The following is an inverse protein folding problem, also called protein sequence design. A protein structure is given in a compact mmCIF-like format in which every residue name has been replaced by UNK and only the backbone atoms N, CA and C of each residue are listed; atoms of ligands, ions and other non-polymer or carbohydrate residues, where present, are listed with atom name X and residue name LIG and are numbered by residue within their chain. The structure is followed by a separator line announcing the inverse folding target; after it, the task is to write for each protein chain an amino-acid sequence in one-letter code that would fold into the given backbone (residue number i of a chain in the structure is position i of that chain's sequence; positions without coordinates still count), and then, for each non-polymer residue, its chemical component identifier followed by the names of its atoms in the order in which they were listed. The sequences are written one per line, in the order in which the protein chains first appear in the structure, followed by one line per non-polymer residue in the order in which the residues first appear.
data_IF_303414238316
#
_entry.id   IF_303414238316
#
_cell.length_a   1.000
_cell.length_b   1.000
_cell.length_c   1.000
_cell.angle_alpha   90.00
_cell.angle_beta   90.00
_cell.angle_gamma   90.00
#
_symmetry.space_group_name_H-M   'P 1'
#
loop_
_entity.id
_entity.type
_entity.pdbx_description
1 polymer ?
#
# COMPACT_ATOMS: atom_id res chain seq x y z
N UNK A 1 8.56 -1.68 -25.66
CA UNK A 1 9.31 -0.18 -25.74
C UNK A 1 8.87 -0.08 -24.08
N UNK A 2 9.79 0.10 -22.76
CA UNK A 2 9.74 0.58 -21.76
C UNK A 2 8.05 2.14 -21.32
N UNK A 3 7.72 2.17 -20.44
CA UNK A 3 6.78 2.62 -19.83
C UNK A 3 7.67 3.73 -19.22
N UNK A 4 7.28 5.19 -19.78
CA UNK A 4 7.47 6.14 -19.13
C UNK A 4 7.36 6.47 -17.77
N UNK A 5 8.02 6.99 -16.77
CA UNK A 5 7.55 7.58 -15.45
C UNK A 5 8.08 8.34 -14.76
N UNK A 6 7.31 8.36 -13.66
CA UNK A 6 8.20 9.72 -12.72
C UNK A 6 7.95 9.06 -11.45
N UNK A 7 9.14 9.21 -11.09
CA UNK A 7 8.80 8.09 -9.57
C UNK A 7 9.67 8.88 -8.71
N UNK A 8 9.19 9.08 -7.25
CA UNK A 8 10.02 9.32 -6.25
C UNK A 8 11.23 8.35 -5.22
N UNK A 9 12.38 8.84 -5.78
CA UNK A 9 13.76 8.86 -5.26
C UNK A 9 13.85 8.66 -3.99
N UNK A 10 14.31 7.90 -2.91
CA UNK A 10 15.13 8.15 -1.87
C UNK A 10 16.97 8.04 -2.06
N UNK A 11 17.26 8.76 -2.26
CA UNK A 11 19.12 8.79 -2.26
C UNK A 11 19.62 8.28 -1.13
N UNK A 12 21.16 7.93 -1.50
CA UNK A 12 21.19 6.91 -0.48
C UNK A 12 22.07 7.94 0.80
N UNK A 13 22.53 9.23 0.80
CA UNK A 13 23.08 10.12 1.39
C UNK A 13 22.34 11.02 2.39
N UNK A 14 20.95 11.30 1.97
CA UNK A 14 20.21 12.42 2.39
C UNK A 14 18.64 11.76 2.38
N UNK A 15 17.67 12.13 3.13
CA UNK A 15 16.35 11.98 4.31
C UNK A 15 15.29 12.65 2.57
N UNK A 16 16.14 13.78 1.78
CA UNK A 16 15.20 14.67 0.63
C UNK A 16 14.63 13.38 -0.48
N UNK A 17 13.37 13.46 -0.82
CA UNK A 17 12.94 13.18 -1.63
C UNK A 17 13.19 13.84 -2.83
N UNK A 18 13.54 12.97 -4.47
CA UNK A 18 13.55 13.91 -5.57
C UNK A 18 12.67 13.04 -6.58
N UNK A 19 12.05 13.64 -7.34
CA UNK A 19 11.17 12.91 -8.36
C UNK A 19 12.63 12.79 -9.76
N UNK A 20 12.30 11.53 -10.00
CA UNK A 20 12.85 10.99 -11.47
C UNK A 20 11.85 10.84 -12.85
N UNK A 21 12.19 11.18 -13.77
CA UNK A 21 11.69 10.79 -14.86
C UNK A 21 12.46 9.57 -15.34
N UNK A 22 12.08 7.99 -15.52
CA UNK A 22 12.73 7.32 -16.25
C UNK A 22 12.06 6.24 -16.91
N UNK A 23 12.31 5.06 -17.97
CA UNK A 23 11.47 4.12 -18.32
C UNK A 23 11.40 2.95 -17.31
N UNK A 24 10.29 2.42 -16.76
CA UNK A 24 10.28 1.23 -16.46
C UNK A 24 10.50 -0.18 -17.64
N UNK A 25 11.32 -0.93 -16.55
CA UNK A 25 11.12 -1.94 -18.12
C UNK A 25 9.72 -3.06 -18.04
N UNK A 26 9.62 -3.52 -19.50
CA UNK A 26 8.54 -4.46 -19.66
C UNK A 26 8.09 -5.44 -18.55
N UNK A 27 7.59 -5.46 -18.51
CA UNK A 27 6.81 -6.51 -17.00
C UNK A 27 7.53 -8.08 -17.90
N UNK A 28 8.30 -8.73 -16.45
CA UNK A 28 8.47 -9.98 -16.48
C UNK A 28 7.44 -10.99 -16.20
N UNK A 29 7.33 -12.49 -16.36
CA UNK A 29 6.63 -13.11 -16.60
C UNK A 29 5.26 -13.06 -15.36
N UNK A 30 5.44 -12.24 -14.67
CA UNK A 30 4.94 -12.49 -13.60
C UNK A 30 4.46 -11.51 -12.76
N UNK A 31 4.92 -10.18 -13.69
CA UNK A 31 4.78 -8.54 -12.87
C UNK A 31 3.55 -7.81 -14.41
N UNK A 32 3.21 -7.08 -13.26
CA UNK A 32 2.42 -6.50 -14.00
C UNK A 32 2.59 -4.33 -13.95
N UNK A 33 2.34 -4.03 -14.77
CA UNK A 33 2.50 -2.37 -15.07
C UNK A 33 1.32 -2.00 -14.80
N UNK A 34 1.02 -1.06 -13.67
CA UNK A 34 0.14 -0.59 -12.75
C UNK A 34 0.11 1.44 -13.12
N UNK A 35 -0.41 2.13 -14.03
CA UNK A 35 -1.05 3.12 -13.84
C UNK A 35 -1.55 3.63 -12.67
N UNK A 36 -1.07 4.54 -12.10
CA UNK A 36 -1.23 4.81 -10.54
C UNK A 36 -2.50 6.57 -10.87
N UNK A 37 -3.61 5.82 -10.09
CA UNK A 37 -4.46 7.42 -9.83
C UNK A 37 -4.46 7.80 -8.55
N UNK A 38 -3.62 7.13 -7.45
CA UNK A 38 -3.86 7.61 -6.14
C UNK A 38 -2.67 6.31 -5.30
N UNK A 39 -1.84 7.18 -4.29
CA UNK A 39 -1.63 6.57 -3.30
C UNK A 39 -1.54 7.12 -2.20
N UNK A 40 -1.20 6.42 -1.02
CA UNK A 40 -1.66 6.43 0.15
C UNK A 40 -0.10 6.33 0.71
N UNK A 41 0.12 7.60 2.11
CA UNK A 41 1.56 7.38 2.95
C UNK A 41 1.25 7.09 3.68
N UNK A 42 2.50 6.33 4.19
CA UNK A 42 1.96 5.11 5.45
C UNK A 42 3.61 6.04 6.55
N UNK A 43 3.11 5.57 7.76
CA UNK A 43 4.42 5.99 8.77
C UNK A 43 5.80 5.66 8.58
N UNK A 44 5.43 4.35 7.70
CA UNK A 44 6.80 3.35 7.52
C UNK A 44 7.63 3.80 7.25
N UNK A 45 7.37 4.43 5.93
CA UNK A 45 8.32 5.40 5.11
C UNK A 45 9.20 6.56 5.74
N UNK A 46 8.58 7.11 7.22
CA UNK A 46 9.64 7.75 7.81
C UNK A 46 10.62 7.16 8.34
N UNK A 47 10.11 6.14 8.64
CA UNK A 47 11.51 5.09 8.73
C UNK A 47 12.33 4.84 8.29
N UNK A 48 12.02 4.47 7.01
CA UNK A 48 12.97 4.07 5.90
C UNK A 48 13.62 5.42 5.26
N UNK A 49 13.23 6.61 5.22
CA UNK A 49 13.87 7.88 5.07
C UNK A 49 15.48 7.71 6.04
N UNK A 50 14.93 7.39 7.44
CA UNK A 50 15.75 7.56 8.49
C UNK A 50 16.31 6.15 8.95
N UNK A 51 16.77 5.23 7.80
CA UNK A 51 17.26 3.99 8.08
C UNK A 51 18.78 4.00 7.02
N UNK A 52 19.87 4.02 7.55
CA UNK A 52 20.98 3.63 6.74
C UNK A 52 20.69 2.65 5.96
N UNK A 53 21.26 3.09 4.26
CA UNK A 53 21.11 2.55 3.10
C UNK A 53 22.49 2.53 2.17
N UNK A 54 22.59 1.28 1.31
CA UNK A 54 23.97 1.52 0.80
C UNK A 54 23.08 1.87 -0.93
N UNK A 55 21.90 1.65 -1.15
CA UNK A 55 21.71 2.04 -2.35
C UNK A 55 20.23 3.23 -2.32
N UNK A 56 20.15 3.66 -3.72
CA UNK A 56 18.78 4.23 -3.53
C UNK A 56 17.88 3.40 -3.70
N UNK A 57 16.87 3.95 -2.93
CA UNK A 57 15.31 2.90 -2.91
C UNK A 57 14.26 4.25 -3.46
N UNK A 58 13.04 3.45 -4.07
CA UNK A 58 11.96 3.56 -4.34
C UNK A 58 11.01 3.53 -3.17
N UNK A 59 9.50 4.03 -3.23
CA UNK A 59 8.84 4.48 -1.84
C UNK A 59 7.58 4.12 -1.76
N UNK A 60 6.83 4.47 -1.24
CA UNK A 60 5.53 3.73 -1.53
C UNK A 60 5.02 1.97 -1.48
N UNK A 61 3.44 1.95 -0.73
CA UNK A 61 3.37 0.42 -0.81
C UNK A 61 1.99 0.63 -0.77
N UNK A 62 1.14 1.36 -0.84
CA UNK A 62 -0.15 1.36 -1.48
C UNK A 62 -0.56 2.05 -2.03
N UNK A 63 -1.59 1.58 -3.20
CA UNK A 63 -2.29 2.47 -4.10
C UNK A 63 -3.28 2.01 -4.73
N UNK A 64 -4.13 2.40 -5.46
CA UNK A 64 -5.14 2.26 -6.42
C UNK A 64 -4.45 3.07 -7.60
N UNK A 65 -4.63 1.89 -9.17
CA UNK A 65 -4.48 2.47 -10.42
C UNK A 65 -5.31 1.31 -11.06
N UNK A 66 -4.87 1.49 -12.72
CA UNK A 66 -4.99 0.86 -13.74
C UNK A 66 -4.17 -0.15 -14.55
N UNK A 67 -4.80 -1.35 -14.45
CA UNK A 67 -3.77 -1.99 -15.33
C UNK A 67 -3.25 -1.55 -16.49
N UNK A 68 -2.05 -1.87 -16.81
CA UNK A 68 -1.48 -1.26 -18.69
C UNK A 68 -0.60 -2.57 -19.39
N UNK A 69 -0.51 -3.05 -18.23
CA UNK A 69 0.53 -4.30 -19.22
C UNK A 69 0.43 -5.58 -18.01
N UNK A 70 0.40 -7.06 -18.52
CA UNK A 70 0.43 -7.69 -17.61
C UNK A 70 1.61 -8.57 -18.19
N UNK A 71 2.43 -9.36 -17.65
CA UNK A 71 3.41 -10.53 -17.66
C UNK A 71 2.34 -11.89 -18.01
N UNK A 72 3.57 -12.74 -18.55
CA UNK A 72 2.84 -14.12 -19.49
C UNK A 72 1.90 -15.42 -18.61
N UNK A 73 2.44 -14.89 -17.30
CA UNK A 73 1.88 -15.88 -15.98
C UNK A 73 1.09 -15.24 -15.41
N UNK A 74 0.58 -13.60 -15.39
CA UNK A 74 -0.43 -13.24 -14.86
C UNK A 74 -2.19 -13.67 -15.26
N UNK A 75 -2.76 -14.24 -14.36
CA UNK A 75 -3.79 -14.77 -14.69
C UNK A 75 -5.05 -14.29 -14.41
N UNK A 76 -5.09 -13.27 -12.75
CA UNK A 76 -6.08 -13.29 -12.32
C UNK A 76 -6.36 -11.70 -12.26
N UNK A 77 -5.45 -10.79 -13.33
CA UNK A 77 -6.06 -9.62 -13.45
C UNK A 77 -5.53 -9.11 -15.22
N UNK A 78 -6.64 -7.81 -15.87
CA UNK A 78 -5.93 -8.33 -17.56
C UNK A 78 -6.01 -6.71 -17.41
N UNK A 79 -5.46 -6.58 -18.49
CA UNK A 79 -5.67 -4.95 -19.31
C UNK A 79 -6.57 -3.88 -19.10
N UNK A 80 -6.88 -3.46 -18.07
CA UNK A 80 -7.98 -1.80 -18.41
C UNK A 80 -8.71 -2.25 -16.77
N UNK A 81 -7.92 -3.39 -16.10
CA UNK A 81 -8.77 -3.56 -14.56
C UNK A 81 -8.37 -2.78 -13.98
N UNK A 82 -9.80 -2.05 -12.87
CA UNK A 82 -8.83 -1.62 -11.56
C UNK A 82 -8.32 -2.40 -10.75
N UNK A 83 -7.13 -1.75 -10.11
CA UNK A 83 -6.44 -2.38 -8.90
C UNK A 83 -5.70 -2.00 -8.02
N UNK A 84 -6.13 -2.60 -7.03
CA UNK A 84 -5.18 -1.78 -5.72
C UNK A 84 -3.48 -2.76 -6.19
N UNK A 85 -2.68 -1.58 -5.38
CA UNK A 85 -1.15 -2.36 -5.17
C UNK A 85 -0.73 -1.96 -3.89
N UNK A 86 -0.50 -3.14 -3.10
CA UNK A 86 -0.09 -3.74 -1.93
C UNK A 86 1.11 -3.82 -1.27
N UNK A 87 1.18 -3.84 -0.01
CA UNK A 87 2.69 -4.51 0.26
C UNK A 87 2.27 -6.23 0.90
N UNK A 88 1.28 -6.28 0.81
CA UNK A 88 0.48 -8.23 1.29
C UNK A 88 0.63 -8.55 0.39
N UNK A 89 1.32 -10.19 0.23
CA UNK A 89 0.91 -10.69 -0.98
C UNK A 89 -0.67 -10.95 -0.80
N UNK A 90 -1.11 -11.62 -1.99
CA UNK A 90 -3.13 -12.11 -1.89
C UNK A 90 -3.03 -13.32 -1.52
N UNK A 91 -2.41 -14.14 -1.96
CA UNK A 91 -1.93 -15.12 -0.97
C UNK A 91 -1.25 -15.67 0.10
N UNK A 92 -1.61 -15.54 1.54
CA UNK A 92 -0.47 -16.00 2.43
C UNK A 92 0.07 -17.45 2.55
N UNK A 93 -0.69 -18.43 1.77
CA UNK A 93 0.13 -19.63 1.93
C UNK A 93 1.19 -19.29 0.56
N UNK A 94 2.51 -20.35 0.70
CA UNK A 94 4.18 -19.95 0.40
C UNK A 94 3.46 -20.06 -0.86
N UNK A 95 4.10 -18.91 -1.39
CA UNK A 95 4.16 -18.73 -2.92
C UNK A 95 5.38 -19.68 -3.03
N UNK A 96 5.55 -20.47 -4.12
CA UNK A 96 6.27 -21.61 -4.23
C UNK A 96 7.74 -20.75 -5.40
N UNK A 97 6.74 -19.20 -5.49
CA UNK A 97 7.76 -18.79 -6.25
C UNK A 97 8.17 -16.94 -5.54
N UNK A 98 9.26 -16.64 -4.94
CA UNK A 98 9.42 -15.48 -4.46
C UNK A 98 9.27 -14.21 -5.47
N UNK A 99 8.80 -13.07 -4.87
CA UNK A 99 8.27 -12.13 -5.64
C UNK A 99 9.53 -11.22 -5.88
N UNK A 100 9.41 -10.95 -7.29
CA UNK A 100 10.45 -9.89 -7.47
C UNK A 100 10.12 -8.87 -7.29
N UNK A 101 11.07 -7.78 -6.90
CA UNK A 101 10.94 -7.01 -6.70
C UNK A 101 11.65 -5.99 -7.53
N UNK A 102 10.53 -4.75 -7.71
CA UNK A 102 11.26 -3.80 -8.85
C UNK A 102 12.89 -3.13 -8.81
N UNK A 103 13.77 -2.77 -9.99
CA UNK A 103 14.55 -2.36 -10.13
C UNK A 103 14.73 -1.60 -11.13
N UNK A 104 15.13 -0.21 -10.91
CA UNK A 104 15.18 0.89 -11.76
C UNK A 104 16.31 1.72 -12.04
N UNK A 105 16.96 1.95 -12.41
CA UNK A 105 18.33 2.85 -12.90
C UNK A 105 17.71 4.25 -12.78
N UNK A 106 18.51 5.05 -11.67
CA UNK A 106 18.24 6.22 -11.44
C UNK A 106 19.53 6.71 -11.33
N UNK A 107 19.34 8.38 -11.46
CA UNK A 107 20.62 8.71 -11.53
C UNK A 107 21.81 8.72 -10.48
N UNK A 108 21.63 7.96 -9.73
CA UNK A 108 22.44 7.40 -8.60
C UNK A 108 23.27 6.50 -8.42
N UNK A 109 22.50 5.24 -9.32
CA UNK A 109 22.73 4.09 -9.38
C UNK A 109 21.06 3.43 -9.47
N UNK A 110 20.99 1.87 -9.17
CA UNK A 110 19.98 1.10 -8.55
C UNK A 110 19.15 1.08 -7.79
N UNK A 111 18.32 1.45 -8.22
CA UNK A 111 17.48 1.77 -6.82
C UNK A 111 16.30 0.56 -7.18
N UNK A 112 16.14 -0.19 -5.91
CA UNK A 112 14.95 -1.50 -5.58
C UNK A 112 14.15 -1.30 -4.67
N UNK A 113 13.15 -1.62 -5.07
CA UNK A 113 12.03 -1.64 -3.95
C UNK A 113 12.12 -2.83 -3.60
N UNK A 114 11.53 -2.93 -1.71
CA UNK A 114 11.31 -3.91 -0.82
C UNK A 114 10.12 -4.95 -1.39
N UNK A 115 9.08 -4.65 -2.03
CA UNK A 115 8.15 -5.58 -2.73
C UNK A 115 7.57 -4.61 -3.59
N UNK A 116 7.13 -3.37 -3.25
CA UNK A 116 6.62 -2.87 -4.27
C UNK A 116 6.77 -1.36 -4.31
N UNK A 117 7.12 0.15 -4.91
CA UNK A 117 6.89 0.85 -4.93
C UNK A 117 5.69 1.74 -5.39
N UNK A 118 5.01 2.28 -4.65
CA UNK A 118 3.92 3.74 -5.68
C UNK A 118 4.02 5.07 -5.28
N UNK A 119 5.00 5.20 -4.83
CA UNK A 119 4.87 6.70 -5.16
C UNK A 119 6.07 7.46 -6.21
N UNK A 120 4.67 7.20 -7.49
CA UNK A 120 4.86 7.17 -8.62
C UNK A 120 3.70 7.53 -9.56
N UNK A 121 3.74 8.04 -10.89
CA UNK A 121 2.39 7.96 -11.37
C UNK A 121 2.30 6.39 -12.44
N UNK A 122 3.54 5.47 -12.44
CA UNK A 122 3.50 4.01 -12.85
C UNK A 122 4.68 3.24 -11.80
N UNK A 123 4.05 2.08 -11.63
CA UNK A 123 4.74 0.86 -10.71
C UNK A 123 4.70 -0.26 -11.28
N UNK A 124 5.54 -0.73 -11.52
CA UNK A 124 5.76 -2.29 -12.01
C UNK A 124 5.81 -2.97 -10.66
N UNK A 125 5.23 -3.88 -10.52
CA UNK A 125 4.62 -4.75 -9.29
C UNK A 125 4.64 -6.48 -9.52
N UNK A 126 5.39 -7.06 -8.81
CA UNK A 126 4.92 -8.66 -8.60
C UNK A 126 3.18 -9.06 -8.54
N UNK A 127 3.27 -9.77 -9.46
CA UNK A 127 1.35 -10.00 -9.50
C UNK A 127 0.74 -10.31 -7.81
N UNK A 128 1.70 -10.73 -6.93
CA UNK A 128 1.45 -11.36 -5.82
C UNK A 128 0.65 -10.17 -4.82
N UNK A 129 1.38 -8.52 -5.21
CA UNK A 129 0.82 -7.67 -4.60
C UNK A 129 -0.30 -6.87 -5.54
N UNK A 130 -0.82 -7.11 -6.78
CA UNK A 130 -1.95 -6.63 -6.99
C UNK A 130 -3.44 -7.20 -7.05
N UNK A 131 -4.09 -6.62 -6.60
CA UNK A 131 -5.66 -7.21 -6.50
C UNK A 131 -6.20 -6.04 -6.90
N UNK A 132 -7.41 -6.94 -7.82
CA UNK A 132 -8.58 -6.08 -8.35
C UNK A 132 -9.77 -5.84 -7.63
N UNK A 133 -9.75 -4.72 -7.58
CA UNK A 133 -10.87 -3.99 -7.03
C UNK A 133 -12.04 -3.69 -8.11
N UNK A 134 -13.36 -3.60 -7.56
CA UNK A 134 -14.40 -2.58 -7.81
C UNK A 134 -13.94 -1.18 -8.47
N UNK A 135 -14.26 -0.77 -9.70
CA UNK A 135 -13.64 0.13 -10.54
C UNK A 135 -14.78 1.40 -9.90
N UNK A 136 -15.78 1.09 -9.57
CA UNK A 136 -17.47 2.33 -8.93
C UNK A 136 -16.59 3.08 -7.84
N UNK A 137 -15.60 2.01 -6.64
CA UNK A 137 -15.15 3.00 -5.75
C UNK A 137 -14.30 3.88 -5.91
N UNK A 138 -14.82 4.73 -5.25
CA UNK A 138 -13.80 6.03 -5.13
C UNK A 138 -12.19 5.30 -4.81
N UNK A 139 -11.03 6.23 -6.11
CA UNK A 139 -9.90 5.60 -6.06
C UNK A 139 -8.82 5.66 -5.14
N UNK A 140 -9.17 7.59 -4.67
CA UNK A 140 -8.74 7.43 -3.50
C UNK A 140 -9.03 6.78 -1.87
N UNK A 141 -9.96 6.40 -1.57
CA UNK A 141 -10.50 5.42 -0.72
C UNK A 141 -9.66 3.83 -0.80
N UNK A 142 -9.55 3.64 -2.13
CA UNK A 142 -9.23 1.98 -2.45
C UNK A 142 -7.53 2.22 -2.38
N UNK A 143 -6.97 3.20 -2.62
CA UNK A 143 -5.86 3.81 -2.13
C UNK A 143 -5.09 3.39 -1.19
N UNK A 144 -5.57 3.15 0.30
CA UNK A 144 -5.34 3.11 1.48
C UNK A 144 -5.95 1.89 2.07
N UNK A 145 -6.38 0.99 1.22
CA UNK A 145 -7.12 -0.10 1.88
C UNK A 145 -5.98 -1.24 1.90
N UNK A 146 -5.00 -1.07 1.21
CA UNK A 146 -3.63 -1.88 1.16
C UNK A 146 -2.72 -1.71 2.37
N UNK A 147 -2.93 -1.09 3.25
CA UNK A 147 -2.15 -0.73 4.58
C UNK A 147 -3.05 -0.09 5.75
N UNK A 148 -3.17 0.81 5.75
CA UNK A 148 -3.52 1.24 6.93
C UNK A 148 -5.09 0.16 7.30
N UNK A 149 -6.52 0.46 6.21
CA UNK A 149 -7.49 0.01 6.30
C UNK A 149 -7.53 -1.34 7.03
N UNK A 150 -6.51 -2.56 5.88
CA UNK A 150 -6.40 -3.72 6.32
C UNK A 150 -5.99 -4.04 7.41
N UNK A 151 -4.99 -3.44 8.06
CA UNK A 151 -3.89 -3.52 9.59
C UNK A 151 -4.80 -3.27 10.52
N UNK A 152 -5.90 -1.91 10.43
CA UNK A 152 -6.65 -1.75 11.25
C UNK A 152 -7.83 -2.54 11.87
N UNK A 153 -8.66 -2.83 10.65
CA UNK A 153 -9.89 -3.04 10.87
C UNK A 153 -9.09 -5.10 11.17
N UNK A 154 -8.22 -5.50 10.23
CA UNK A 154 -7.87 -6.58 10.33
C UNK A 154 -7.11 -7.21 11.72
N UNK A 155 -6.47 -6.05 12.15
CA UNK A 155 -5.95 -6.41 13.76
C UNK A 155 -7.65 -6.59 14.63
N UNK A 156 -8.41 -5.95 14.61
CA UNK A 156 -10.00 -6.35 15.32
C UNK A 156 -9.88 -7.27 14.84
N UNK A 157 -10.79 -7.27 13.64
CA UNK A 157 -11.32 -8.75 12.97
C UNK A 157 -10.76 -9.80 12.99
N UNK A 158 -9.69 -10.18 12.53
CA UNK A 158 -8.87 -11.29 12.16
C UNK A 158 -7.86 -11.29 13.41
N UNK A 159 -7.20 -10.53 14.10
CA UNK A 159 -6.24 -11.08 15.11
C UNK A 159 -6.80 -11.49 16.30
N UNK A 160 -7.98 -9.91 16.72
CA UNK A 160 -8.21 -10.34 18.42
C UNK A 160 -9.82 -11.14 18.05
N UNK A 161 -10.32 -11.37 16.68
CA UNK A 161 -10.82 -11.73 16.93
C UNK A 161 -12.83 -11.70 17.84
N UNK A 162 -13.03 -10.11 17.83
CA UNK A 162 -13.57 -9.61 18.44
C UNK A 162 -15.07 -9.92 18.10
N UNK A 163 -15.95 -10.16 18.95
CA UNK A 163 -17.31 -10.48 19.07
C UNK A 163 -18.24 -10.04 19.59
N UNK A 164 -19.49 -9.63 18.58
CA UNK A 164 -20.49 -8.50 19.10
C UNK A 164 -21.10 -8.43 20.96
N UNK A 165 -21.20 -7.13 21.02
CA UNK A 165 -21.51 -6.74 22.58
C UNK A 165 -20.26 -7.06 23.03
N UNK A 166 -18.54 -7.35 22.88
CA UNK A 166 -17.17 -7.11 23.39
C UNK A 166 -16.82 -5.67 23.54
N UNK A 167 -16.21 -4.80 24.48
CA UNK A 167 -15.64 -4.07 24.81
C UNK A 167 -14.06 -3.96 23.92
N UNK A 168 -13.84 -2.70 23.27
CA UNK A 168 -12.43 -2.56 22.74
C UNK A 168 -12.24 -1.20 23.36
N UNK A 169 -11.02 -1.10 23.88
CA UNK A 169 -10.19 -0.08 23.62
C UNK A 169 -9.14 0.07 22.35
N UNK A 170 -9.64 1.08 21.59
CA UNK A 170 -8.65 1.72 20.87
C UNK A 170 -7.16 2.74 21.26
N UNK A 171 -6.03 2.52 21.49
CA UNK A 171 -4.98 3.71 21.84
C UNK A 171 -4.26 4.07 20.75
N UNK A 172 -4.53 5.51 20.33
CA UNK A 172 -4.47 6.24 18.88
C UNK A 172 -4.80 6.43 18.04
N UNK A 173 -5.79 7.03 17.40
CA UNK A 173 -6.43 7.17 16.20
C UNK A 173 -6.08 7.74 15.08
N UNK A 174 -4.68 7.60 14.65
CA UNK A 174 -4.18 7.94 13.27
C UNK A 174 -5.29 7.10 12.01
N UNK A 175 -4.53 7.06 11.19
CA UNK A 175 -5.23 5.76 10.13
C UNK A 175 -5.33 4.53 10.32
N UNK A 176 -4.42 3.62 11.26
CA UNK A 176 -4.59 2.63 11.25
C UNK A 176 -5.44 2.54 12.71
N UNK A 177 -5.41 3.38 13.60
CA UNK A 177 -6.26 3.67 14.44
C UNK A 177 -8.43 3.70 14.28
N UNK A 178 -7.82 4.37 13.39
CA UNK A 178 -9.41 4.62 12.50
C UNK A 178 -10.12 3.73 12.14
N UNK A 179 -9.30 2.72 10.99
CA UNK A 179 -9.33 1.26 10.87
C UNK A 179 -10.19 0.55 11.30
N UNK A 180 -9.49 0.23 12.62
CA UNK A 180 -9.72 -0.51 14.31
C UNK A 180 -11.23 -0.11 14.64
N UNK A 181 -11.41 1.33 14.69
CA UNK A 181 -12.48 1.63 14.97
C UNK A 181 -13.25 1.22 14.27
N UNK A 182 -13.47 1.53 13.05
CA UNK A 182 -14.70 0.85 11.53
C UNK A 182 -14.35 -0.78 11.94
N UNK A 183 -13.60 -1.64 12.18
CA UNK A 183 -13.49 -2.75 12.35
C UNK A 183 -14.46 -3.55 13.49
N UNK A 184 -13.90 -2.94 14.57
CA UNK A 184 -14.66 -3.09 15.96
C UNK A 184 -16.55 -2.59 15.71
N UNK A 185 -16.69 -1.42 15.01
CA UNK A 185 -18.07 -0.77 14.95
C UNK A 185 -18.79 -2.07 13.74
N UNK A 186 -17.75 -2.70 12.50
CA UNK A 186 -18.33 -3.96 11.97
C UNK A 186 -18.50 -5.55 12.51
N UNK A 187 -17.57 -5.64 13.68
CA UNK A 187 -17.73 -6.68 14.22
C UNK A 187 -18.80 -6.64 15.22
N UNK A 188 -19.39 -5.67 15.41
CA UNK A 188 -20.44 -5.33 16.76
C UNK A 188 -19.88 -4.88 17.95
N UNK A 189 -19.03 -4.61 18.15
CA UNK A 189 -18.19 -4.08 19.62
C UNK A 189 -19.18 -3.31 20.07
N UNK A 190 -19.39 -3.29 21.16
CA UNK A 190 -19.75 -2.00 22.39
C UNK A 190 -19.80 -2.49 23.65
N UNK A 191 -18.95 -1.55 24.68
CA UNK A 191 -18.69 -0.05 23.78
C UNK A 191 -17.58 -0.20 23.02
N UNK A 192 -17.14 0.93 21.92
CA UNK A 192 -15.95 1.18 21.47
C UNK A 192 -15.02 2.27 22.20
N UNK A 193 -14.35 2.52 22.79
CA UNK A 193 -13.50 3.38 23.53
C UNK A 193 -12.25 3.71 22.63
N UNK A 194 -12.36 5.56 21.99
CA UNK A 194 -10.62 5.68 21.33
C UNK A 194 -10.37 6.51 22.37
N UNK A 195 -9.05 6.72 22.13
CA UNK A 195 -8.02 7.20 23.07
C UNK A 195 -6.70 8.24 22.02
N UNK A 196 -6.74 9.09 22.33
CA UNK A 196 -5.52 9.45 21.66
C UNK A 196 -5.33 11.12 22.70
N UNK A 197 -4.11 11.33 21.94
CA UNK A 197 -3.90 12.76 22.81
C UNK A 197 -4.49 13.96 22.29
N UNK A 198 -5.28 14.28 21.06
CA UNK A 198 -5.41 14.61 20.34
C UNK A 198 -6.77 14.92 20.18
N UNK A 199 -7.73 16.08 21.13
CA UNK A 199 -8.83 16.20 21.18
C UNK A 199 -9.58 16.38 19.20
N UNK A 200 -8.72 16.86 18.53
CA UNK A 200 -9.24 17.01 17.20
C UNK A 200 -9.20 15.47 16.18
N UNK A 201 -8.33 14.58 16.95
CA UNK A 201 -8.74 13.33 16.68
C UNK A 201 -9.77 12.18 17.40
N UNK A 202 -10.08 12.63 18.29
CA UNK A 202 -10.55 11.74 19.21
C UNK A 202 -12.34 12.39 18.80
N UNK A 203 -12.61 13.81 18.16
CA UNK A 203 -13.74 14.23 17.93
C UNK A 203 -14.12 13.68 16.42
N UNK A 204 -13.13 13.76 15.44
CA UNK A 204 -12.88 12.99 14.12
C UNK A 204 -13.55 11.53 14.27
N UNK A 205 -12.94 10.52 15.23
CA UNK A 205 -13.16 9.17 15.33
C UNK A 205 -14.72 8.98 15.48
N UNK A 206 -15.31 9.72 16.33
CA UNK A 206 -16.80 9.59 16.46
C UNK A 206 -17.51 9.88 15.45
N UNK A 207 -17.06 10.05 14.15
CA UNK A 207 -17.61 9.73 12.90
C UNK A 207 -18.09 8.46 12.44
N UNK A 208 -17.01 7.28 12.60
CA UNK A 208 -16.39 6.49 12.26
C UNK A 208 -17.35 5.18 13.52
N UNK A 209 -17.57 5.36 14.21
CA UNK A 209 -18.40 4.50 15.24
C UNK A 209 -18.44 4.97 16.97
#
# INVERSE_FOLDING_TARGET
MGTPARVVVLPVDTAELRVESLELPDPGPHQVVVKQFASGICHSQLHQMHTPRKRPVVLGHESTGVVLQVGSEVTHVVVGDTVMVTWVPRQATAASIPPVPARLEVSDGTAVSQNVFTWADHTIADQQYVVKVDPNIKTDVTAIIGCAVMTGAGAVINTADVQPNQSVAIFGVGGVGLSAVVGARMAGANPIIAVDLDDAKLAFAKGFG
#
